data_IF_715759146330
#
_entry.id   IF_715759146330
#
_cell.length_a   1.000
_cell.length_b   1.000
_cell.length_c   1.000
_cell.angle_alpha   90.00
_cell.angle_beta   90.00
_cell.angle_gamma   90.00
#
_symmetry.space_group_name_H-M   'P 1'
#
loop_
_entity.id
_entity.type
_entity.pdbx_description
1 polymer ?
#
# COMPACT_ATOMS: atom_id res chain seq x y z
N UNK A 1 -10.14 -55.77 -11.89
CA UNK A 1 -8.87 -55.86 -11.00
C UNK A 1 -8.39 -54.27 -10.89
N UNK A 2 -8.35 -53.32 -10.39
CA UNK A 2 -7.91 -52.04 -10.86
C UNK A 2 -6.57 -52.02 -9.69
N UNK A 3 -5.42 -51.63 -9.73
CA UNK A 3 -4.38 -51.99 -9.32
C UNK A 3 -4.59 -50.72 -8.17
N UNK A 4 -4.18 -51.28 -6.99
CA UNK A 4 -3.79 -50.06 -6.18
C UNK A 4 -2.67 -49.55 -5.89
N UNK A 5 -1.48 -49.95 -6.56
CA UNK A 5 -0.71 -49.14 -7.12
C UNK A 5 -0.30 -48.09 -7.51
N UNK A 6 -1.30 -47.42 -8.12
CA UNK A 6 -1.58 -45.73 -8.83
C UNK A 6 -1.70 -45.34 -8.05
N UNK A 7 -2.24 -45.56 -6.46
CA UNK A 7 -3.01 -44.28 -5.87
C UNK A 7 -1.92 -44.19 -4.83
N UNK A 8 -1.23 -44.39 -4.70
CA UNK A 8 0.35 -44.16 -3.49
C UNK A 8 0.97 -43.61 -4.06
N UNK A 9 1.34 -43.57 -5.76
CA UNK A 9 2.45 -42.75 -5.81
C UNK A 9 1.60 -41.37 -6.47
N UNK A 10 0.32 -40.51 -5.92
CA UNK A 10 -0.09 -39.49 -6.54
C UNK A 10 -0.21 -38.80 -4.70
N UNK A 11 0.00 -40.03 -3.41
CA UNK A 11 -0.43 -39.20 -2.50
C UNK A 11 1.50 -38.77 -1.87
N UNK A 12 2.32 -38.81 -2.72
CA UNK A 12 3.97 -38.28 -2.25
C UNK A 12 4.42 -37.27 -2.83
N UNK A 13 3.45 -36.15 -2.95
CA UNK A 13 3.76 -35.19 -4.11
C UNK A 13 3.27 -34.04 -3.75
N UNK A 14 2.65 -33.80 -2.34
CA UNK A 14 2.33 -32.54 -1.32
C UNK A 14 3.76 -32.49 -1.06
N UNK A 15 4.28 -30.84 -1.65
CA UNK A 15 4.88 -30.01 -1.48
C UNK A 15 5.42 -30.53 -0.12
N UNK A 16 6.36 -30.40 0.33
CA UNK A 16 6.98 -30.96 2.14
C UNK A 16 6.77 -29.05 2.60
N UNK A 17 6.58 -29.14 3.55
CA UNK A 17 6.96 -27.11 4.46
C UNK A 17 8.64 -26.76 4.13
N UNK A 18 9.13 -27.77 3.64
CA UNK A 18 10.52 -27.27 3.62
C UNK A 18 11.31 -27.56 2.17
N UNK A 19 10.50 -27.29 1.21
CA UNK A 19 10.44 -27.59 -0.02
C UNK A 19 10.16 -26.07 -0.84
N UNK A 20 10.28 -24.96 -1.12
CA UNK A 20 10.04 -23.68 -1.16
C UNK A 20 9.74 -23.71 -2.43
N UNK A 21 8.44 -23.65 -2.92
CA UNK A 21 8.12 -23.26 -4.38
C UNK A 21 8.69 -22.35 -5.11
N UNK A 22 9.10 -21.84 -5.97
CA UNK A 22 9.77 -20.45 -6.56
C UNK A 22 9.09 -19.08 -6.77
N UNK A 23 7.50 -19.85 -6.60
CA UNK A 23 7.14 -18.94 -6.36
C UNK A 23 7.18 -18.02 -4.79
N UNK A 24 7.16 -19.26 -4.00
CA UNK A 24 7.43 -18.61 -2.27
C UNK A 24 8.48 -17.92 -2.28
N UNK A 25 9.56 -18.01 -2.59
CA UNK A 25 10.74 -17.50 -2.65
C UNK A 25 11.13 -16.17 -3.24
N UNK A 26 10.43 -16.35 -4.33
CA UNK A 26 10.04 -15.12 -5.61
C UNK A 26 9.36 -13.89 -4.22
N UNK A 27 8.18 -14.12 -3.77
CA UNK A 27 7.78 -13.43 -2.79
C UNK A 27 8.33 -12.87 -1.98
N UNK A 28 8.93 -14.04 -1.12
CA UNK A 28 10.51 -13.43 -0.22
C UNK A 28 11.27 -12.62 -0.36
N UNK A 29 11.46 -12.64 -1.37
CA UNK A 29 12.66 -11.61 -2.01
C UNK A 29 11.91 -10.15 -2.60
N UNK A 30 10.59 -10.21 -3.36
CA UNK A 30 10.48 -8.69 -3.33
C UNK A 30 9.57 -8.40 -2.21
N UNK A 31 8.88 -8.93 -1.23
CA UNK A 31 8.90 -8.54 0.23
C UNK A 31 9.70 -7.81 0.82
N UNK A 32 11.28 -8.50 0.65
CA UNK A 32 12.53 -8.02 1.59
C UNK A 32 12.71 -6.57 1.00
N UNK A 33 12.84 -6.93 -0.67
CA UNK A 33 12.81 -5.41 -1.60
C UNK A 33 11.73 -4.50 -1.13
N UNK A 34 10.45 -4.78 -1.14
CA UNK A 34 9.93 -3.94 -0.55
C UNK A 34 9.44 -3.08 0.78
N UNK A 35 10.09 -4.04 1.66
CA UNK A 35 10.12 -3.82 3.46
C UNK A 35 11.56 -2.75 3.08
N UNK A 36 12.24 -2.93 2.60
CA UNK A 36 13.46 -2.24 2.25
C UNK A 36 13.13 -0.83 2.07
N UNK A 37 12.48 -1.15 0.69
CA UNK A 37 12.40 0.42 0.42
C UNK A 37 11.15 1.02 0.68
N UNK A 38 10.22 0.47 1.72
CA UNK A 38 9.35 1.52 2.87
C UNK A 38 10.12 1.88 4.09
N UNK A 39 11.15 1.31 4.38
CA UNK A 39 12.09 1.59 5.49
C UNK A 39 12.94 3.00 5.10
N UNK A 40 13.53 2.60 3.95
CA UNK A 40 14.51 3.55 3.43
C UNK A 40 13.51 4.88 3.02
N UNK A 41 12.69 4.26 2.88
CA UNK A 41 11.46 6.03 2.22
C UNK A 41 11.11 7.00 3.80
N UNK A 42 10.85 6.54 4.53
CA UNK A 42 10.72 6.74 6.11
C UNK A 42 11.59 7.07 6.92
N UNK A 43 13.05 6.49 6.35
CA UNK A 43 14.59 7.19 7.15
C UNK A 43 15.12 8.15 6.33
N UNK A 44 14.70 8.62 5.29
CA UNK A 44 15.45 9.59 4.39
C UNK A 44 15.11 11.05 4.56
N UNK A 45 15.90 12.05 4.85
CA UNK A 45 15.61 12.90 5.25
C UNK A 45 15.67 13.77 3.91
N UNK A 46 15.45 13.35 2.28
CA UNK A 46 15.08 14.36 1.57
C UNK A 46 14.09 13.53 0.75
N UNK A 47 12.83 14.75 0.70
CA UNK A 47 11.74 14.66 0.45
C UNK A 47 11.29 13.90 -0.97
N UNK A 48 12.06 14.49 -1.78
CA UNK A 48 11.90 13.78 -3.20
C UNK A 48 12.58 12.59 -3.22
N UNK A 49 13.64 11.70 -2.80
CA UNK A 49 14.32 10.49 -2.65
C UNK A 49 13.40 9.88 -1.90
N UNK A 50 12.46 10.15 -0.25
CA UNK A 50 11.53 9.65 -0.14
C UNK A 50 10.23 9.31 -1.05
N UNK A 51 10.15 9.85 -1.88
CA UNK A 51 8.83 9.42 -2.54
C UNK A 51 9.08 8.63 -3.53
N UNK A 52 10.83 8.91 -4.34
CA UNK A 52 10.97 7.58 -5.00
C UNK A 52 10.99 6.68 -4.46
N UNK A 53 11.43 6.16 -3.71
CA UNK A 53 11.47 4.92 -2.67
C UNK A 53 9.81 4.41 -2.31
N UNK A 54 8.92 5.42 -2.05
CA UNK A 54 8.09 5.18 -1.44
C UNK A 54 7.45 4.77 -3.39
N UNK A 55 7.42 5.19 -3.98
CA UNK A 55 6.86 4.31 -5.69
C UNK A 55 7.67 3.10 -5.80
N UNK A 56 9.11 2.54 -5.25
CA UNK A 56 9.50 1.24 -5.15
C UNK A 56 8.74 0.73 -4.38
N UNK A 57 8.38 1.24 -3.25
CA UNK A 57 7.20 0.00 -1.64
C UNK A 57 6.36 0.07 -2.16
N UNK A 58 5.26 0.89 -2.81
CA UNK A 58 4.00 0.40 -3.65
C UNK A 58 4.02 -0.15 -4.29
N UNK A 59 4.82 0.19 -5.54
CA UNK A 59 4.88 -1.13 -6.96
C UNK A 59 5.49 -2.35 -6.32
N UNK A 60 6.01 -2.50 -5.50
CA UNK A 60 6.42 -4.31 -4.84
C UNK A 60 5.56 -4.48 -4.48
N UNK A 61 4.39 -3.94 -3.42
CA UNK A 61 3.13 -4.32 -2.93
C UNK A 61 2.12 -4.72 -3.93
N UNK A 62 2.55 -4.21 -5.65
CA UNK A 62 1.35 -4.66 -6.38
C UNK A 62 1.80 -5.69 -7.10
N UNK A 63 3.06 -6.13 -7.03
CA UNK A 63 4.12 -6.90 -7.52
C UNK A 63 3.81 -8.22 -6.44
N UNK A 64 3.66 -8.41 -5.29
CA UNK A 64 3.03 -9.00 -4.12
C UNK A 64 1.76 -9.59 -4.65
N UNK A 65 0.69 -8.55 -4.72
CA UNK A 65 -1.02 -8.97 -4.64
C UNK A 65 -1.04 -9.33 -5.92
N UNK A 66 0.08 -9.38 -7.10
CA UNK A 66 -0.20 -10.44 -8.27
C UNK A 66 0.54 -12.48 -7.99
N UNK A 67 1.40 -11.80 -6.76
CA UNK A 67 2.03 -13.15 -6.62
C UNK A 67 0.98 -13.95 -5.95
N UNK A 68 0.27 -13.10 -4.77
CA UNK A 68 -1.01 -13.92 -4.71
C UNK A 68 -2.57 -14.05 -4.95
N UNK A 69 -2.21 -13.75 -6.82
CA UNK A 69 -3.84 -13.95 -7.08
C UNK A 69 -4.64 -13.14 -7.54
N UNK A 70 -4.23 -12.11 -6.65
CA UNK A 70 -4.95 -10.63 -6.31
C UNK A 70 -4.82 -9.75 -7.54
N UNK A 71 -5.25 -10.35 -8.82
CA UNK A 71 -4.96 -9.39 -9.76
C UNK A 71 -5.86 -8.10 -9.79
N UNK A 72 -7.17 -7.67 -8.96
CA UNK A 72 -7.81 -6.43 -8.91
C UNK A 72 -6.87 -5.56 -8.19
N UNK A 73 -7.17 -6.22 -6.84
CA UNK A 73 -6.06 -5.64 -5.98
C UNK A 73 -4.54 -4.82 -6.58
N UNK A 74 -3.57 -5.70 -7.23
CA UNK A 74 -2.74 -5.32 -7.87
C UNK A 74 -3.05 -4.45 -8.70
N UNK A 75 -4.00 -4.50 -9.99
CA UNK A 75 -4.55 -3.11 -10.73
C UNK A 75 -4.62 -1.77 -9.68
N UNK A 76 -5.45 -1.58 -8.85
CA UNK A 76 -6.15 -0.79 -7.61
C UNK A 76 -4.74 0.08 -7.21
N UNK A 77 -3.72 -0.89 -7.00
CA UNK A 77 -2.65 -0.22 -6.32
C UNK A 77 -1.41 0.32 -7.08
N UNK A 78 -1.53 -0.22 -8.46
CA UNK A 78 -0.92 0.40 -9.33
C UNK A 78 -1.48 1.89 -10.52
N UNK A 79 -2.91 1.60 -10.38
CA UNK A 79 -3.47 3.01 -11.25
C UNK A 79 -3.72 3.82 -9.62
N UNK A 80 -4.21 3.97 -8.38
CA UNK A 80 -4.63 4.66 -7.73
C UNK A 80 -3.42 4.87 -6.23
N UNK A 81 -2.49 4.13 -6.29
CA UNK A 81 -1.63 4.45 -5.19
C UNK A 81 -0.40 5.18 -5.91
N UNK A 82 0.33 4.05 -7.26
CA UNK A 82 1.09 4.88 -7.64
C UNK A 82 1.05 5.49 -8.89
N UNK A 83 -0.01 5.20 -9.83
CA UNK A 83 -0.08 6.42 -10.30
C UNK A 83 -1.06 8.03 -10.46
N UNK A 84 -1.51 7.70 -9.39
CA UNK A 84 -2.77 8.75 -9.03
C UNK A 84 -2.05 9.41 -7.52
N UNK A 85 -1.93 8.84 -6.59
CA UNK A 85 -1.63 9.34 -5.48
C UNK A 85 -0.06 9.79 -5.01
N UNK A 86 0.55 9.01 -5.47
CA UNK A 86 2.57 9.47 -5.67
C UNK A 86 2.31 10.68 -6.57
N UNK A 87 1.86 10.16 -7.93
CA UNK A 87 1.91 11.20 -8.83
C UNK A 87 1.47 12.75 -8.34
N UNK A 88 0.75 13.05 -7.68
CA UNK A 88 -0.21 14.47 -6.98
C UNK A 88 1.12 14.41 -6.04
N UNK A 89 1.50 13.60 -5.28
CA UNK A 89 2.50 13.82 -3.89
C UNK A 89 3.57 14.42 -4.47
N UNK A 90 4.54 14.33 -5.63
CA UNK A 90 5.21 14.53 -6.34
C UNK A 90 5.43 16.20 -6.81
N UNK A 91 3.66 16.13 -7.26
CA UNK A 91 3.48 17.11 -7.73
C UNK A 91 3.13 18.20 -7.07
N UNK A 92 2.45 18.02 -5.83
CA UNK A 92 2.89 19.04 -4.53
C UNK A 92 4.05 19.35 -3.80
N UNK A 93 5.08 18.36 -4.08
CA UNK A 93 6.24 18.88 -3.75
C UNK A 93 6.83 19.34 -4.57
N UNK A 94 7.02 18.98 -5.97
CA UNK A 94 7.54 20.18 -7.23
C UNK A 94 6.93 22.23 -6.54
N UNK A 95 5.33 21.90 -6.68
CA UNK A 95 5.03 23.12 -6.64
C UNK A 95 5.29 23.62 -5.30
N UNK A 96 5.49 23.34 -4.33
CA UNK A 96 5.93 23.72 -2.76
C UNK A 96 7.78 24.47 -3.06
N UNK A 97 8.07 25.26 -2.57
CA UNK A 97 9.77 25.32 -2.15
C UNK A 97 9.94 23.99 -1.06
N UNK A 98 9.48 23.09 -1.50
CA UNK A 98 9.94 21.96 -0.90
C UNK A 98 11.81 21.95 -0.89
N UNK A 99 12.06 22.43 0.29
CA UNK A 99 13.92 22.32 0.47
C UNK A 99 14.71 21.17 -0.29
N UNK A 100 15.06 21.57 -0.67
CA UNK A 100 16.38 20.50 -1.79
C UNK A 100 17.47 19.65 -0.95
N UNK A 101 17.52 20.70 0.19
CA UNK A 101 18.11 20.15 1.34
C UNK A 101 17.69 19.08 2.33
N UNK A 102 17.69 18.86 3.57
CA UNK A 102 17.83 18.59 4.63
C UNK A 102 16.78 19.40 5.65
N UNK A 103 15.61 18.81 5.60
CA UNK A 103 14.63 19.71 6.53
C UNK A 103 14.71 19.46 8.27
N UNK A 104 15.30 20.44 8.71
CA UNK A 104 15.71 20.39 10.02
C UNK A 104 14.19 20.07 10.55
N UNK A 105 12.98 20.65 10.83
CA UNK A 105 11.61 20.62 11.37
C UNK A 105 11.18 19.32 10.70
N UNK A 106 11.40 18.68 9.75
CA UNK A 106 11.17 16.97 9.50
C UNK A 106 11.37 16.06 10.74
N UNK A 107 12.18 16.19 11.39
CA UNK A 107 13.05 15.40 12.49
C UNK A 107 11.97 15.95 13.62
N UNK A 108 11.12 14.34 13.92
CA UNK A 108 10.18 14.79 15.62
C UNK A 108 11.83 14.72 16.49
N UNK A 109 11.87 15.39 17.59
CA UNK A 109 12.37 15.56 18.97
C UNK A 109 12.57 14.41 19.64
N UNK A 110 11.79 13.64 19.48
CA UNK A 110 11.59 12.14 20.09
C UNK A 110 11.44 11.10 19.35
N UNK A 111 12.72 10.88 18.75
CA UNK A 111 13.44 9.76 17.92
C UNK A 111 12.90 8.20 18.82
N UNK A 112 13.55 8.13 19.76
CA UNK A 112 13.60 6.89 20.18
C UNK A 112 12.09 6.42 20.46
N UNK A 113 11.01 7.44 21.41
CA UNK A 113 10.07 6.88 21.52
C UNK A 113 8.99 6.75 20.60
N UNK A 114 9.04 7.23 19.24
CA UNK A 114 8.70 7.03 17.94
C UNK A 114 8.63 6.24 17.08
N UNK A 115 9.84 4.88 17.51
CA UNK A 115 10.82 4.13 17.37
C UNK A 115 10.16 2.87 17.79
N UNK A 116 9.91 3.03 19.39
CA UNK A 116 9.38 2.02 19.95
C UNK A 116 8.36 2.09 19.74
N UNK A 117 7.38 3.11 19.62
CA UNK A 117 5.81 2.90 19.38
C UNK A 117 5.52 2.45 17.97
N UNK A 118 6.60 2.74 16.95
CA UNK A 118 6.05 1.83 15.61
C UNK A 118 7.19 0.57 15.70
N UNK A 119 7.60 0.18 16.71
CA UNK A 119 8.28 -1.39 16.79
C UNK A 119 7.04 -2.12 17.80
N UNK A 120 6.84 -1.32 18.66
CA UNK A 120 5.20 -1.90 19.66
C UNK A 120 4.21 -2.17 18.44
N UNK A 121 4.07 -0.91 17.58
CA UNK A 121 2.42 -1.40 16.48
C UNK A 121 3.30 -2.48 15.67
N UNK A 122 4.36 -2.62 15.07
CA UNK A 122 4.61 -3.36 14.27
C UNK A 122 4.71 -4.99 14.93
N UNK A 123 5.02 -5.56 15.75
CA UNK A 123 5.10 -6.35 17.12
C UNK A 123 3.36 -6.80 16.46
N UNK A 124 3.18 -5.91 17.56
CA UNK A 124 1.11 -6.32 17.89
C UNK A 124 0.36 -6.83 16.29
N UNK A 125 0.97 -5.95 15.13
CA UNK A 125 0.44 -6.53 14.37
C UNK A 125 0.86 -7.83 13.65
N UNK A 126 2.00 -8.45 13.65
CA UNK A 126 3.09 -9.37 13.21
C UNK A 126 1.85 -10.41 14.20
N UNK A 127 2.19 -10.08 15.35
CA UNK A 127 1.61 -11.18 16.25
C UNK A 127 0.15 -11.54 16.09
N UNK A 128 -0.61 -10.78 15.94
CA UNK A 128 -2.42 -10.59 15.45
C UNK A 128 -2.61 -11.46 14.08
N UNK A 129 -1.40 -10.85 12.93
CA UNK A 129 -1.67 -11.67 11.88
C UNK A 129 -1.35 -13.61 11.93
N UNK A 130 0.22 -13.37 12.57
CA UNK A 130 0.53 -14.77 13.03
C UNK A 130 -0.53 -15.68 13.84
N UNK A 131 -1.43 -15.34 14.83
CA UNK A 131 -2.10 -15.55 15.51
C UNK A 131 -3.55 -16.09 14.97
N UNK A 132 -4.26 -14.91 14.00
CA UNK A 132 -5.18 -15.39 13.33
C UNK A 132 -5.23 -16.10 12.39
N UNK A 133 -3.85 -16.66 11.56
CA UNK A 133 -3.29 -17.02 10.17
C UNK A 133 -2.65 -18.24 10.37
N UNK A 134 -2.13 -18.43 11.33
CA UNK A 134 -0.85 -20.26 11.74
C UNK A 134 -1.38 -21.19 11.68
N UNK A 135 -3.13 -21.61 11.46
CA UNK A 135 -4.26 -22.78 11.25
C UNK A 135 -4.68 -22.59 9.66
N UNK A 136 -4.21 -21.52 9.57
CA UNK A 136 -5.42 -21.31 7.56
C UNK A 136 -4.37 -21.88 6.92
N UNK A 137 -4.91 -22.84 5.70
CA UNK A 137 -4.21 -23.07 4.55
C UNK A 137 -4.90 -22.43 3.37
N UNK A 138 -4.47 -21.59 2.81
CA UNK A 138 -4.96 -21.05 1.18
C UNK A 138 -4.27 -21.90 0.19
N UNK A 139 -5.53 -22.33 -0.45
CA UNK A 139 -5.06 -22.83 -1.71
C UNK A 139 -5.04 -22.03 -2.89
N UNK A 140 -3.45 -21.33 -3.21
CA UNK A 140 -3.18 -20.54 -4.52
C UNK A 140 -4.06 -21.04 -5.66
N UNK A 141 -4.23 -22.22 -5.90
CA UNK A 141 -4.82 -22.85 -6.86
C UNK A 141 -6.10 -22.32 -7.74
N UNK A 142 -6.81 -21.88 -6.88
CA UNK A 142 -8.08 -21.30 -7.13
C UNK A 142 -7.91 -19.84 -6.73
N UNK A 143 -7.85 -19.21 -8.00
CA UNK A 143 -7.94 -17.57 -8.31
C UNK A 143 -9.32 -16.67 -7.69
N UNK A 144 -8.95 -16.88 -6.90
CA UNK A 144 -10.23 -15.97 -6.14
C UNK A 144 -10.01 -14.54 -5.72
N UNK A 145 -9.26 -13.93 -6.02
CA UNK A 145 -8.88 -12.69 -6.29
C UNK A 145 -9.58 -11.89 -7.83
N UNK A 146 -9.62 -12.78 -9.00
CA UNK A 146 -9.96 -12.18 -10.32
C UNK A 146 -11.26 -11.11 -10.12
N UNK A 147 -11.07 -10.51 -11.27
CA UNK A 147 -11.67 -8.91 -11.24
C UNK A 147 -13.15 -9.49 -11.33
N UNK A 148 -13.71 -10.47 -12.19
CA UNK A 148 -14.98 -10.80 -11.84
C UNK A 148 -15.35 -10.95 -10.65
N UNK A 149 -15.20 -12.22 -9.93
CA UNK A 149 -15.20 -12.42 -8.96
C UNK A 149 -15.07 -11.44 -7.43
N UNK A 150 -14.62 -10.72 -7.46
CA UNK A 150 -14.36 -9.20 -6.87
C UNK A 150 -15.38 -8.57 -6.99
N UNK A 151 -15.96 -8.20 -8.13
CA UNK A 151 -16.83 -7.38 -8.90
C UNK A 151 -18.08 -7.57 -8.64
N UNK A 152 -18.28 -9.23 -8.81
CA UNK A 152 -19.66 -9.53 -8.48
C UNK A 152 -19.76 -9.61 -6.49
N UNK A 153 -18.74 -10.00 -5.78
CA UNK A 153 -19.22 -9.77 -4.54
C UNK A 153 -19.34 -8.20 -4.56
N UNK A 154 -18.79 -7.66 -4.98
CA UNK A 154 -18.80 -6.10 -4.53
C UNK A 154 -20.32 -5.49 -4.86
N UNK A 155 -20.86 -5.93 -5.76
CA UNK A 155 -21.77 -5.58 -6.37
C UNK A 155 -23.21 -6.00 -5.82
N UNK A 156 -22.94 -7.37 -5.43
CA UNK A 156 -23.76 -7.57 -4.80
C UNK A 156 -24.29 -8.03 -3.01
N UNK A 157 -23.00 -7.80 -2.51
CA UNK A 157 -23.12 -8.20 -1.52
C UNK A 157 -22.76 -6.92 -0.77
N UNK A 158 -21.41 -5.84 -0.86
CA UNK A 158 -21.18 -4.76 -0.37
C UNK A 158 -21.32 -3.23 -1.27
N UNK A 159 -22.38 -3.30 -1.73
CA UNK A 159 -23.30 -2.29 -2.80
C UNK A 159 -23.34 -0.90 -1.69
N UNK A 160 -23.96 -1.04 -0.15
CA UNK A 160 -24.10 -0.01 0.50
C UNK A 160 -22.69 0.70 1.14
N UNK A 161 -21.55 0.07 1.64
CA UNK A 161 -20.27 0.68 1.22
C UNK A 161 -19.93 0.82 0.06
N UNK A 162 -19.94 0.69 -1.12
CA UNK A 162 -19.67 1.05 -2.30
C UNK A 162 -20.24 2.82 -2.67
N UNK A 163 -21.52 3.00 -2.23
CA UNK A 163 -22.28 4.15 -2.92
C UNK A 163 -21.85 5.13 -1.67
N UNK A 164 -21.63 4.94 -0.29
CA UNK A 164 -20.88 5.81 1.13
C UNK A 164 -19.65 6.10 0.35
N UNK A 165 -18.70 5.21 -0.22
CA UNK A 165 -17.33 5.73 -0.42
C UNK A 165 -17.84 6.64 -1.93
N UNK A 166 -18.52 6.65 -2.32
CA UNK A 166 -19.18 7.48 -4.28
C UNK A 166 -19.39 8.37 -3.10
N UNK A 167 -19.85 8.90 -2.15
CA UNK A 167 -20.33 10.08 -1.38
C UNK A 167 -19.22 10.66 -0.58
N UNK A 168 -18.42 9.84 -0.20
CA UNK A 168 -17.42 10.37 0.32
C UNK A 168 -16.38 11.16 -0.07
N UNK A 169 -16.25 10.34 -1.78
CA UNK A 169 -15.57 11.00 -3.08
C UNK A 169 -16.30 12.24 -2.84
N UNK A 170 -17.09 12.19 -3.38
CA UNK A 170 -17.88 13.60 -3.55
C UNK A 170 -17.69 14.75 -2.48
N UNK A 171 -17.96 14.59 -1.26
CA UNK A 171 -17.37 15.13 -0.39
C UNK A 171 -15.80 15.54 -0.32
N UNK A 172 -15.12 14.90 -0.70
CA UNK A 172 -13.52 14.83 -0.53
C UNK A 172 -13.22 15.93 -1.85
N UNK A 173 -14.34 15.74 -2.85
CA UNK A 173 -14.34 16.93 -4.45
C UNK A 173 -14.40 17.91 -3.78
N UNK A 174 -15.84 18.26 -3.56
CA UNK A 174 -16.47 19.34 -3.09
C UNK A 174 -15.43 20.38 -1.67
N UNK A 175 -14.86 19.78 -0.98
CA UNK A 175 -13.93 19.84 0.08
C UNK A 175 -12.85 20.72 -0.44
N UNK A 176 -11.79 19.72 -1.43
CA UNK A 176 -10.65 20.70 -1.88
C UNK A 176 -10.76 21.69 -2.74
N UNK A 177 -11.92 21.63 -3.22
CA UNK A 177 -12.59 23.09 -4.51
C UNK A 177 -12.82 24.26 -3.07
N UNK A 178 -13.66 23.86 -2.66
CA UNK A 178 -13.85 25.15 -1.28
C UNK A 178 -12.43 25.69 -0.42
N UNK A 179 -11.67 24.56 -0.18
CA UNK A 179 -10.44 25.10 1.04
C UNK A 179 -9.55 25.37 -0.15
N UNK A 180 -9.42 24.82 -1.97
CA UNK A 180 -8.73 25.97 -2.63
C UNK A 180 -8.98 27.56 -2.82
N UNK A 181 -10.30 27.65 -2.67
CA UNK A 181 -11.31 29.29 -3.15
C UNK A 181 -10.71 29.77 -1.96
N UNK A 182 -11.23 29.43 -0.66
CA UNK A 182 -10.86 29.96 0.74
C UNK A 182 -9.27 30.97 0.48
N UNK A 183 -8.44 29.91 0.45
CA UNK A 183 -7.08 30.28 0.51
C UNK A 183 -6.68 31.51 -0.79
N UNK A 184 -7.52 31.59 -1.86
CA UNK A 184 -7.53 32.33 -2.90
C UNK A 184 -8.06 33.73 -2.46
N UNK A 185 -8.87 33.46 -1.84
CA UNK A 185 -9.49 35.11 -0.88
C UNK A 185 -8.55 35.39 -0.03
N UNK A 186 -7.93 34.69 1.26
CA UNK A 186 -7.45 34.89 2.16
C UNK A 186 -6.05 36.09 1.52
N UNK A 187 -5.68 35.52 0.40
CA UNK A 187 -4.41 35.67 0.04
C UNK A 187 -4.37 37.14 -0.90
N UNK A 188 -5.53 37.25 -1.57
CA UNK A 188 -6.40 38.75 -2.26
C UNK A 188 -6.48 39.80 -1.06
N UNK A 189 -6.59 39.40 0.19
CA UNK A 189 -7.37 40.80 1.05
C UNK A 189 -5.52 41.02 2.00
N UNK A 190 -4.73 40.75 1.49
CA UNK A 190 -3.33 41.28 1.90
C UNK A 190 -3.59 42.55 1.36
N UNK A 191 -3.71 43.70 1.96
CA UNK A 191 -3.89 45.42 2.12
C UNK A 191 -2.09 45.72 1.71
N UNK A 192 -1.90 46.22 0.37
CA UNK A 192 -0.76 46.39 -0.01
C UNK A 192 0.54 47.49 0.86
N UNK A 193 1.29 46.58 1.78
CA UNK A 193 1.86 47.47 2.94
C UNK A 193 3.03 48.19 1.85
N UNK A 194 2.95 48.65 0.69
CA UNK A 194 3.77 49.46 -0.02
C UNK A 194 3.68 50.65 0.60
N UNK A 195 3.92 52.05 0.79
CA UNK A 195 4.08 53.06 0.91
C UNK A 195 4.27 53.83 2.84
N UNK A 196 5.63 53.62 3.43
CA UNK A 196 5.80 54.80 3.74
C UNK A 196 7.66 54.45 4.24
#
# INVERSE_FOLDING_TARGET
>A
MTTPHAAVLAASSAPGFLSPTGVEVVFVLVGLVTLGAAVVAVTTRQLVHAAMWLVLALGGLAVEYLLLTAEFIAWVQVLIYVGSVVVLILFGLMLTKAPIGRSPDADSGNRPAALVAALAAAAALVALVVDAFRTAWIDLEEVQGSTEVTGEILFRHWVLPFEALSVLLLAALVGAVVLSRLRRAAAGDRPDRQGD
#
